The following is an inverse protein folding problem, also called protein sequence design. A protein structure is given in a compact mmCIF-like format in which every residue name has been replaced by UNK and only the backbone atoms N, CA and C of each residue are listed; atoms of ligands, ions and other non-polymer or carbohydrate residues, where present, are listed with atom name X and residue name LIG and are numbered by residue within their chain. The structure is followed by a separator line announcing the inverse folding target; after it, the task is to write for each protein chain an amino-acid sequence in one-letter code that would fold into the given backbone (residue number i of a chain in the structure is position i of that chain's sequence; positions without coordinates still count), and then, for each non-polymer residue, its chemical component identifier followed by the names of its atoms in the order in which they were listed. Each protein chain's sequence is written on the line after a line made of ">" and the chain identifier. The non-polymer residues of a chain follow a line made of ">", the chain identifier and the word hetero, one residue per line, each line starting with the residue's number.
data_IF_771323511081
#
_entry.id   IF_771323511081
#
_cell.length_a   1.000
_cell.length_b   1.000
_cell.length_c   1.000
_cell.angle_alpha   90.00
_cell.angle_beta   90.00
_cell.angle_gamma   90.00
#
_symmetry.space_group_name_H-M   'P 1'
#
loop_
_entity.id
_entity.type
_entity.pdbx_description
1 polymer ?
#
# COMPACT_ATOMS: atom_id res chain seq x y z
N UNK A 1 -71.41 -34.57 -48.00
CA UNK A 1 -70.81 -35.38 -47.16
C UNK A 1 -69.29 -34.89 -46.56
N UNK A 2 -68.48 -34.95 -48.04
CA UNK A 2 -66.96 -34.50 -47.64
C UNK A 2 -66.55 -33.16 -46.79
N UNK A 3 -67.56 -31.88 -47.29
CA UNK A 3 -67.53 -30.60 -46.14
C UNK A 3 -66.88 -30.45 -44.73
N UNK A 4 -68.14 -31.35 -44.08
CA UNK A 4 -68.09 -31.51 -42.71
C UNK A 4 -66.65 -32.40 -42.49
N UNK A 5 -65.97 -33.65 -43.05
CA UNK A 5 -65.06 -33.37 -42.91
C UNK A 5 -63.74 -33.37 -42.68
N UNK A 6 -63.78 -32.46 -44.18
CA UNK A 6 -62.60 -31.37 -44.19
C UNK A 6 -62.11 -30.09 -42.49
N UNK A 7 -63.86 -29.76 -42.54
CA UNK A 7 -63.92 -28.97 -41.40
C UNK A 7 -63.04 -29.45 -40.02
N UNK A 8 -63.96 -30.76 -39.93
CA UNK A 8 -63.10 -31.84 -38.69
C UNK A 8 -61.98 -32.02 -38.44
N UNK A 9 -61.37 -32.28 -39.89
CA UNK A 9 -59.80 -32.62 -39.86
C UNK A 9 -58.94 -31.10 -39.72
N UNK A 10 -59.32 -30.38 -40.00
CA UNK A 10 -58.86 -28.94 -40.02
C UNK A 10 -58.87 -28.28 -38.42
N UNK A 11 -59.83 -28.65 -37.77
CA UNK A 11 -59.87 -28.72 -36.38
C UNK A 11 -59.10 -28.94 -35.32
N UNK A 12 -58.97 -30.72 -36.15
CA UNK A 12 -57.79 -31.46 -34.90
C UNK A 12 -56.35 -31.08 -35.29
N UNK A 13 -56.29 -30.94 -36.81
CA UNK A 13 -54.91 -30.00 -36.88
C UNK A 13 -54.28 -29.28 -36.27
N UNK A 14 -55.12 -28.11 -36.46
CA UNK A 14 -55.47 -26.72 -35.27
C UNK A 14 -54.90 -27.08 -34.21
N UNK A 15 -55.71 -28.05 -33.30
CA UNK A 15 -55.50 -28.24 -32.06
C UNK A 15 -54.37 -28.95 -31.93
N UNK A 16 -53.95 -29.92 -32.39
CA UNK A 16 -52.82 -30.24 -32.64
C UNK A 16 -51.28 -29.38 -32.71
N UNK A 17 -51.79 -28.38 -32.99
CA UNK A 17 -50.50 -27.15 -33.76
C UNK A 17 -49.90 -26.45 -32.28
N UNK A 18 -51.57 -26.08 -31.47
CA UNK A 18 -51.93 -25.36 -30.21
C UNK A 18 -51.36 -26.50 -28.93
N UNK A 19 -51.77 -27.26 -29.07
CA UNK A 19 -50.81 -27.82 -27.83
C UNK A 19 -49.35 -28.11 -28.12
N UNK A 20 -48.69 -28.16 -29.76
CA UNK A 20 -47.08 -28.36 -29.59
C UNK A 20 -46.44 -26.97 -29.51
N UNK A 21 -47.18 -25.71 -29.38
CA UNK A 21 -47.01 -24.10 -29.76
C UNK A 21 -46.90 -24.14 -27.58
N UNK A 22 -48.23 -24.27 -27.36
CA UNK A 22 -48.16 -23.99 -25.83
C UNK A 22 -47.31 -25.18 -25.37
N UNK A 23 -47.08 -26.44 -25.62
CA UNK A 23 -45.57 -27.33 -24.98
C UNK A 23 -44.53 -26.70 -25.38
N UNK A 24 -43.98 -25.97 -26.15
CA UNK A 24 -43.39 -24.94 -26.50
C UNK A 24 -42.88 -24.16 -25.56
N UNK A 25 -43.85 -23.22 -25.42
CA UNK A 25 -44.15 -22.22 -24.82
C UNK A 25 -43.67 -22.06 -23.34
N UNK A 26 -44.39 -23.43 -23.07
CA UNK A 26 -43.91 -23.71 -21.41
C UNK A 26 -42.55 -24.39 -21.22
N UNK A 27 -42.09 -25.10 -22.24
CA UNK A 27 -40.56 -25.34 -21.71
C UNK A 27 -39.67 -24.30 -21.82
N UNK A 28 -39.65 -23.50 -22.54
CA UNK A 28 -38.83 -21.85 -22.64
C UNK A 28 -39.21 -21.54 -21.93
N UNK A 29 -40.74 -21.45 -21.08
CA UNK A 29 -40.66 -20.42 -19.62
C UNK A 29 -39.56 -20.83 -18.82
N UNK A 30 -39.99 -22.26 -19.05
CA UNK A 30 -38.90 -23.33 -17.77
C UNK A 30 -37.78 -23.00 -17.80
N UNK A 31 -37.26 -23.39 -19.01
CA UNK A 31 -35.51 -23.04 -19.31
C UNK A 31 -35.30 -21.29 -18.90
N UNK A 32 -35.86 -20.40 -18.81
CA UNK A 32 -35.65 -18.94 -18.89
C UNK A 32 -35.35 -19.05 -17.57
N UNK A 33 -36.77 -19.58 -16.88
CA UNK A 33 -36.50 -19.62 -15.29
C UNK A 33 -35.44 -20.10 -14.66
N UNK A 34 -34.90 -21.37 -14.95
CA UNK A 34 -33.98 -21.67 -14.15
C UNK A 34 -32.34 -21.35 -14.83
N UNK A 35 -32.72 -20.46 -15.99
CA UNK A 35 -30.89 -19.59 -16.51
C UNK A 35 -31.49 -18.51 -15.36
N UNK A 36 -32.53 -17.85 -15.42
CA UNK A 36 -32.72 -16.47 -14.07
C UNK A 36 -32.56 -17.38 -12.79
N UNK A 37 -32.64 -18.29 -12.54
CA UNK A 37 -32.25 -18.83 -10.74
C UNK A 37 -31.00 -18.57 -11.11
N UNK A 38 -30.03 -19.61 -12.03
CA UNK A 38 -28.44 -19.85 -11.95
C UNK A 38 -28.17 -18.22 -12.05
N UNK A 39 -28.32 -17.32 -12.80
CA UNK A 39 -28.10 -16.38 -13.29
C UNK A 39 -28.40 -15.23 -11.76
N UNK A 40 -29.23 -15.81 -10.63
CA UNK A 40 -29.53 -15.12 -9.45
C UNK A 40 -28.40 -15.49 -8.42
N UNK A 41 -28.00 -16.83 -8.68
CA UNK A 41 -27.40 -17.89 -7.56
C UNK A 41 -25.99 -17.32 -8.13
N UNK A 42 -25.37 -17.05 -9.26
CA UNK A 42 -24.10 -16.19 -9.18
C UNK A 42 -24.15 -14.53 -8.85
N UNK A 43 -25.30 -14.08 -9.16
CA UNK A 43 -25.11 -13.02 -8.29
C UNK A 43 -24.72 -12.35 -7.12
N UNK A 44 -25.45 -13.87 -6.59
CA UNK A 44 -25.67 -13.75 -4.57
C UNK A 44 -24.34 -14.56 -4.36
N UNK A 45 -23.45 -15.04 -5.17
CA UNK A 45 -22.11 -15.96 -5.09
C UNK A 45 -21.02 -14.41 -5.44
N UNK A 46 -21.62 -13.69 -6.27
CA UNK A 46 -20.40 -12.09 -6.37
C UNK A 46 -20.70 -11.43 -5.21
N UNK A 47 -21.96 -11.39 -5.10
CA UNK A 47 -22.20 -10.20 -3.93
C UNK A 47 -21.30 -10.67 -2.57
N UNK A 48 -21.55 -11.71 -2.10
CA UNK A 48 -20.75 -12.37 -1.24
C UNK A 48 -19.41 -12.18 -1.56
N UNK A 49 -18.89 -12.70 -2.69
CA UNK A 49 -17.35 -12.24 -2.57
C UNK A 49 -16.57 -11.16 -2.36
N UNK A 50 -17.52 -9.94 -2.74
CA UNK A 50 -17.06 -8.81 -3.06
C UNK A 50 -17.32 -8.65 -1.49
N UNK A 51 -18.54 -8.69 -0.52
CA UNK A 51 -18.43 -8.36 1.15
C UNK A 51 -17.37 -8.82 1.50
N UNK A 52 -16.93 -10.36 0.97
CA UNK A 52 -15.51 -10.96 1.60
C UNK A 52 -14.34 -9.99 1.50
N UNK A 53 -14.07 -9.87 0.76
CA UNK A 53 -12.96 -8.52 -0.01
C UNK A 53 -12.94 -7.33 0.88
N UNK A 54 -14.02 -6.90 0.32
CA UNK A 54 -14.21 -5.38 0.99
C UNK A 54 -13.78 -5.29 2.54
N UNK A 55 -14.18 -6.28 3.14
CA UNK A 55 -13.84 -6.98 4.98
C UNK A 55 -12.19 -7.37 4.85
N UNK A 56 -11.89 -7.92 3.96
CA UNK A 56 -10.33 -7.85 4.00
C UNK A 56 -9.74 -6.42 4.11
N UNK A 57 -10.19 -5.90 3.09
CA UNK A 57 -9.48 -4.47 2.68
C UNK A 57 -9.70 -3.57 4.41
N UNK A 58 -10.49 -3.67 4.83
CA UNK A 58 -10.80 -2.82 6.05
C UNK A 58 -10.01 -3.19 7.11
N UNK A 59 -10.06 -4.60 7.24
CA UNK A 59 -9.27 -5.48 8.03
C UNK A 59 -7.37 -5.14 8.17
N UNK A 60 -7.02 -5.28 6.56
CA UNK A 60 -6.13 -4.72 6.01
C UNK A 60 -5.76 -3.06 6.48
N UNK A 61 -7.18 -2.04 6.30
CA UNK A 61 -6.56 -0.75 6.23
C UNK A 61 -6.13 -0.47 7.91
N UNK A 62 -6.84 -1.49 8.60
CA UNK A 62 -6.64 -1.27 10.31
C UNK A 62 -5.23 -1.69 11.01
N UNK A 63 -4.67 -2.58 9.70
CA UNK A 63 -3.42 -3.19 10.57
C UNK A 63 -2.01 -2.46 9.57
N UNK A 64 -2.56 -1.24 8.98
CA UNK A 64 -1.29 -0.30 8.17
C UNK A 64 -1.04 0.80 9.38
N UNK A 65 0.00 0.43 9.50
CA UNK A 65 0.34 1.58 10.59
C UNK A 65 -0.09 3.37 9.66
N UNK A 66 -0.18 4.18 10.78
CA UNK A 66 -0.52 5.48 10.40
C UNK A 66 1.07 6.52 9.94
N UNK A 67 0.70 7.36 9.32
CA UNK A 67 1.70 8.02 8.90
C UNK A 67 2.52 8.69 10.20
N UNK A 68 2.00 8.79 11.33
CA UNK A 68 3.13 9.41 12.51
C UNK A 68 3.83 8.40 13.04
N UNK A 69 3.42 6.83 12.60
CA UNK A 69 4.46 5.67 13.50
C UNK A 69 5.94 5.72 12.12
N UNK A 70 5.06 5.80 11.16
CA UNK A 70 6.27 6.01 10.04
C UNK A 70 7.32 7.12 9.98
N UNK A 71 6.79 8.61 10.05
CA UNK A 71 7.65 9.24 10.96
C UNK A 71 8.57 9.26 12.12
N UNK A 72 7.93 8.76 13.29
CA UNK A 72 8.55 8.18 14.04
C UNK A 72 9.59 7.30 14.06
N UNK A 73 9.48 5.96 12.89
CA UNK A 73 10.53 5.30 12.42
C UNK A 73 12.00 6.09 12.31
N UNK A 74 11.07 6.62 10.94
CA UNK A 74 12.44 7.71 9.99
C UNK A 74 13.41 8.35 11.51
N UNK A 75 12.83 8.93 12.04
CA UNK A 75 13.29 10.19 13.32
C UNK A 75 14.12 8.91 14.13
N UNK A 76 13.68 8.12 14.35
CA UNK A 76 14.49 7.37 15.56
C UNK A 76 16.20 6.77 14.99
N UNK A 77 15.56 6.25 13.45
CA UNK A 77 16.98 6.41 12.67
C UNK A 77 17.90 6.85 12.51
N UNK A 78 16.84 8.70 12.04
CA UNK A 78 18.15 9.47 11.83
C UNK A 78 18.83 10.11 13.13
N UNK A 79 18.23 9.75 13.72
CA UNK A 79 19.11 10.19 15.16
C UNK A 79 20.04 8.64 15.56
N UNK A 80 20.12 7.59 15.42
CA UNK A 80 20.73 6.66 15.76
C UNK A 80 22.08 6.60 14.27
N UNK A 81 21.28 6.67 12.94
CA UNK A 81 22.47 7.86 12.00
C UNK A 81 23.23 8.49 12.67
N UNK A 82 22.78 9.57 13.19
CA UNK A 82 24.04 11.38 13.70
C UNK A 82 25.01 9.69 14.40
N UNK A 83 24.60 9.72 15.61
CA UNK A 83 25.39 8.94 16.49
C UNK A 83 26.43 7.93 15.83
N UNK A 84 26.20 6.96 15.20
CA UNK A 84 26.63 6.07 14.12
C UNK A 84 28.05 6.86 13.17
N UNK A 85 27.73 7.60 12.71
CA UNK A 85 28.30 9.15 11.43
C UNK A 85 29.53 9.15 12.65
N UNK A 86 29.13 10.38 13.68
CA UNK A 86 29.90 10.70 14.87
C UNK A 86 31.17 10.02 15.49
N UNK A 87 30.62 8.70 15.48
CA UNK A 87 31.37 7.56 15.81
C UNK A 87 32.42 7.14 15.34
N UNK A 88 31.50 7.77 13.80
CA UNK A 88 32.85 6.77 12.44
C UNK A 88 32.47 5.25 12.18
N UNK A 89 31.32 5.00 12.81
CA UNK A 89 30.53 3.71 12.70
C UNK A 89 29.71 3.66 11.16
N UNK A 90 30.77 3.41 10.27
CA UNK A 90 30.54 3.83 8.75
C UNK A 90 29.66 2.32 8.32
N UNK A 91 29.51 1.52 8.99
CA UNK A 91 28.82 0.03 8.93
C UNK A 91 27.40 -0.11 9.43
N UNK A 92 27.02 0.50 10.48
CA UNK A 92 26.14 1.12 11.35
C UNK A 92 25.88 2.18 10.64
N UNK A 93 26.39 3.19 10.22
CA UNK A 93 25.42 4.19 9.14
C UNK A 93 24.75 3.92 8.08
N UNK A 94 25.61 2.79 7.21
CA UNK A 94 25.42 2.40 6.28
C UNK A 94 23.92 1.75 6.20
N UNK A 95 23.42 1.02 7.36
CA UNK A 95 22.60 0.27 8.23
C UNK A 95 21.54 1.33 8.50
N UNK A 96 21.81 2.51 9.17
CA UNK A 96 20.83 3.17 9.49
C UNK A 96 20.59 4.04 8.27
N UNK A 97 21.13 4.84 7.32
CA UNK A 97 20.37 5.46 6.16
C UNK A 97 19.57 4.34 5.09
N UNK A 98 19.88 3.08 5.59
CA UNK A 98 19.19 1.74 4.36
C UNK A 98 17.85 1.81 4.96
N UNK A 99 17.82 1.95 6.12
CA UNK A 99 16.22 1.37 7.03
C UNK A 99 15.37 2.54 7.16
N UNK A 100 16.23 3.98 6.89
CA UNK A 100 15.33 5.14 6.59
C UNK A 100 15.24 4.81 5.10
N UNK A 101 15.58 4.68 4.16
CA UNK A 101 15.08 4.65 2.88
C UNK A 101 13.77 3.29 2.32
N UNK A 102 14.45 2.17 3.31
CA UNK A 102 13.09 1.57 3.15
C UNK A 102 11.77 2.50 3.38
N UNK A 103 11.69 2.73 4.67
CA UNK A 103 10.40 3.53 5.24
C UNK A 103 10.68 4.47 4.41
N UNK A 104 11.20 5.26 4.14
CA UNK A 104 10.49 6.51 3.17
C UNK A 104 10.09 5.86 2.01
N UNK A 105 10.52 4.74 1.21
CA UNK A 105 9.52 4.46 0.38
C UNK A 105 8.40 3.46 0.65
N UNK A 106 8.28 3.23 1.85
CA UNK A 106 6.69 2.89 1.95
C UNK A 106 5.97 3.62 2.03
N UNK A 107 6.45 5.06 2.09
CA UNK A 107 5.47 6.42 2.65
C UNK A 107 5.20 6.67 1.34
N UNK A 108 5.88 6.51 0.44
CA UNK A 108 6.27 7.14 -1.22
C UNK A 108 5.17 6.87 -1.61
N UNK A 109 4.60 5.53 -1.36
CA UNK A 109 3.57 4.84 -1.85
C UNK A 109 2.47 4.75 -1.43
N UNK A 110 2.60 5.30 -0.44
CA UNK A 110 0.85 5.56 0.63
C UNK A 110 -0.17 6.57 0.04
N UNK A 111 0.32 6.97 -0.96
CA UNK A 111 -0.50 8.20 -1.42
C UNK A 111 -1.17 9.35 -0.99
N UNK A 112 -0.58 10.20 -0.06
CA UNK A 112 -0.68 10.44 1.09
C UNK A 112 -1.14 12.01 0.91
N UNK A 113 -1.98 12.93 0.79
CA UNK A 113 -2.33 14.38 0.83
C UNK A 113 -2.63 14.75 1.73
N UNK A 114 -1.76 16.16 2.05
CA UNK A 114 -2.24 16.80 3.49
C UNK A 114 -2.20 18.15 3.56
N UNK A 115 -3.37 19.17 3.80
CA UNK A 115 -3.45 20.67 3.56
C UNK A 115 -3.20 20.82 2.11
N UNK A 116 -3.42 20.48 1.17
CA UNK A 116 -3.34 20.23 -0.35
C UNK A 116 -1.35 20.26 -0.56
N UNK A 117 -1.00 19.49 0.39
CA UNK A 117 0.68 19.06 0.33
C UNK A 117 0.87 17.33 -0.04
N UNK A 118 1.56 17.31 -1.48
CA UNK A 118 1.01 15.75 -1.85
C UNK A 118 2.85 15.33 -0.45
N UNK A 119 2.29 14.28 0.71
CA UNK A 119 3.49 14.26 1.12
C UNK A 119 3.95 13.04 0.59
N UNK A 120 3.75 12.25 -0.18
CA UNK A 120 4.22 10.90 -0.86
C UNK A 120 5.25 11.49 -2.14
N UNK A 121 4.71 12.61 -2.71
CA UNK A 121 6.12 13.10 -3.87
C UNK A 121 6.81 14.27 -2.67
N UNK A 122 6.97 14.60 -1.48
CA UNK A 122 7.62 14.90 -0.71
C UNK A 122 8.58 14.17 -0.65
N UNK A 123 8.06 13.44 -0.08
CA UNK A 123 9.13 11.64 0.71
C UNK A 123 9.94 11.31 -1.04
N UNK A 124 9.26 11.76 -2.38
CA UNK A 124 9.83 10.81 -3.22
C UNK A 124 11.32 12.02 -3.41
N UNK A 125 11.27 13.16 -3.57
CA UNK A 125 11.87 14.12 -3.32
C UNK A 125 12.83 14.13 -2.63
N UNK A 126 12.76 13.78 -1.33
CA UNK A 126 14.16 13.29 -0.62
C UNK A 126 14.96 11.68 -0.80
N UNK A 127 13.79 11.13 -1.11
CA UNK A 127 15.05 9.87 -1.50
C UNK A 127 15.75 10.14 -2.83
N UNK A 128 14.97 10.92 -4.04
CA UNK A 128 15.87 11.25 -4.93
C UNK A 128 17.20 11.92 -4.69
N UNK A 129 17.21 13.04 -3.48
CA UNK A 129 18.46 13.77 -3.35
C UNK A 129 18.76 13.80 -2.00
N UNK A 130 18.28 13.94 -1.03
CA UNK A 130 18.80 13.70 0.51
C UNK A 130 19.47 12.03 0.77
N UNK A 131 18.75 11.16 0.42
CA UNK A 131 19.28 10.12 0.55
C UNK A 131 20.52 9.57 -0.35
N UNK A 132 20.37 10.07 -1.01
CA UNK A 132 22.03 9.68 -1.91
C UNK A 132 22.93 10.69 -1.53
N UNK A 133 22.67 11.63 -1.12
CA UNK A 133 23.89 12.60 -0.30
C UNK A 133 24.54 11.77 0.81
N UNK A 134 23.42 11.46 1.78
CA UNK A 134 23.89 11.21 2.67
C UNK A 134 24.39 9.14 2.56
N UNK A 135 24.03 8.43 1.36
CA UNK A 135 24.78 7.05 1.55
C UNK A 135 26.34 7.55 0.90
N UNK A 136 26.34 8.62 -0.06
CA UNK A 136 27.39 8.85 -0.83
C UNK A 136 28.33 9.45 0.68
N UNK A 137 28.19 10.27 1.27
CA UNK A 137 28.74 10.88 2.74
C UNK A 137 29.68 9.36 3.43
N UNK A 138 28.69 8.64 3.34
CA UNK A 138 29.21 7.34 4.30
C UNK A 138 29.39 6.77 3.77
N UNK A 139 29.61 5.99 2.22
CA UNK A 139 30.54 5.33 1.51
C UNK A 139 31.93 6.31 1.51
N UNK A 140 32.00 7.11 1.09
CA UNK A 140 33.61 7.90 1.19
C UNK A 140 33.93 8.38 2.54
N UNK A 141 33.52 8.02 3.69
CA UNK A 141 33.93 7.69 4.59
C UNK A 141 34.03 9.08 5.29
N UNK A 142 33.16 10.44 4.69
CA UNK A 142 33.49 11.68 4.91
C UNK A 142 32.77 12.15 5.93
N UNK A 143 33.14 12.53 7.43
CA UNK A 143 32.46 12.83 8.51
C UNK A 143 32.38 14.63 7.79
N UNK A 144 32.85 15.19 7.23
CA UNK A 144 32.14 16.75 6.84
C UNK A 144 31.43 16.96 5.94
N UNK A 145 31.42 15.71 5.16
CA UNK A 145 29.93 15.56 4.11
C UNK A 145 28.88 15.03 4.68
N UNK A 146 29.12 14.06 5.60
CA UNK A 146 27.93 13.26 6.46
C UNK A 146 27.47 14.38 7.27
N UNK A 147 28.20 15.46 8.24
CA UNK A 147 27.23 16.33 9.03
C UNK A 147 26.95 17.32 7.98
N UNK A 148 27.17 17.93 6.08
CA UNK A 148 26.60 18.47 5.74
C UNK A 148 25.39 17.87 5.06
N UNK A 149 25.56 16.55 4.47
CA UNK A 149 24.26 16.45 4.54
C UNK A 149 22.68 15.58 5.22
N UNK A 150 23.38 15.54 6.11
CA UNK A 150 22.65 15.36 7.59
C UNK A 150 21.73 16.80 8.24
N UNK A 151 22.46 18.00 8.00
CA UNK A 151 21.90 19.01 8.05
C UNK A 151 20.81 19.40 7.63
N UNK A 152 21.10 19.08 5.77
CA UNK A 152 20.49 19.38 4.54
C UNK A 152 18.66 18.41 4.70
N UNK A 153 19.15 17.06 5.23
CA UNK A 153 18.04 16.69 5.44
C UNK A 153 17.25 16.82 6.55
N UNK A 154 17.58 17.48 7.60
CA UNK A 154 16.62 18.23 9.00
C UNK A 154 16.19 19.49 8.31
N UNK A 155 16.70 20.16 7.59
CA UNK A 155 16.19 21.19 6.91
C UNK A 155 15.04 20.79 6.30
N UNK A 156 15.16 19.70 4.89
CA UNK A 156 14.32 19.40 4.67
C UNK A 156 12.74 18.72 5.61
N UNK A 157 13.35 18.15 5.88
CA UNK A 157 12.46 17.64 6.89
C UNK A 157 11.28 18.47 7.68
N UNK A 158 12.22 19.74 8.28
CA UNK A 158 11.20 20.83 9.22
C UNK A 158 9.88 21.72 8.02
N UNK A 159 11.12 21.96 6.74
CA UNK A 159 10.36 22.74 5.58
C UNK A 159 9.48 21.51 5.49
N UNK A 160 9.08 20.28 5.49
CA UNK A 160 7.61 19.94 4.67
C UNK A 160 6.31 19.75 6.28
N UNK A 161 7.17 19.65 7.14
CA UNK A 161 6.33 19.62 8.78
C UNK A 161 5.77 20.95 8.77
N UNK A 162 6.34 22.63 8.78
CA UNK A 162 5.72 23.69 7.92
C UNK A 162 5.00 23.62 7.40
N UNK A 163 4.93 23.03 6.36
CA UNK A 163 4.28 23.38 4.87
C UNK A 163 3.19 22.45 5.33
N UNK A 164 3.18 21.47 6.19
CA UNK A 164 1.44 20.58 6.60
C UNK A 164 0.94 21.08 7.60
N UNK A 165 1.79 22.20 8.62
CA UNK A 165 1.00 22.89 9.72
C UNK A 165 1.03 22.24 10.68
N UNK A 166 2.37 21.10 10.93
CA UNK A 166 3.06 20.87 11.69
C UNK A 166 4.31 21.06 12.42
N UNK A 167 4.69 22.13 12.53
CA UNK A 167 5.48 22.78 13.10
C UNK A 167 6.34 22.58 14.35
N UNK A 168 5.54 22.67 14.96
CA UNK A 168 5.71 21.90 16.44
C UNK A 168 5.85 20.54 16.56
N UNK A 169 6.52 19.86 15.45
CA UNK A 169 7.78 18.92 15.00
C UNK A 169 9.13 19.26 14.43
N UNK A 170 9.43 20.16 15.69
CA UNK A 170 10.50 20.68 15.25
C UNK A 170 11.93 19.55 15.15
N UNK A 171 12.21 19.05 14.47
CA UNK A 171 13.42 18.10 14.11
C UNK A 171 14.85 18.75 14.29
N UNK A 172 15.59 18.46 15.24
CA UNK A 172 17.16 18.80 15.52
C UNK A 172 17.94 17.83 15.32
N UNK A 173 18.99 18.13 15.44
CA UNK A 173 20.06 16.78 15.66
C UNK A 173 20.35 16.59 17.24
N UNK A 174 20.08 15.47 17.30
CA UNK A 174 20.40 15.00 18.53
C UNK A 174 21.46 15.66 19.49
N UNK A 175 21.00 15.65 20.90
CA UNK A 175 22.09 15.91 21.69
C UNK A 175 22.37 14.65 22.62
N UNK A 176 21.87 13.66 22.63
CA UNK A 176 21.68 12.55 23.45
C UNK A 176 21.92 11.21 22.96
N UNK A 177 22.14 9.74 23.06
CA UNK A 177 21.73 8.99 22.08
C UNK A 177 20.41 8.88 22.49
N UNK A 178 19.54 8.05 21.13
CA UNK A 178 18.55 8.11 21.17
C UNK A 178 17.73 6.46 21.87
N UNK A 179 18.82 5.78 22.28
CA UNK A 179 18.87 4.48 23.06
C UNK A 179 19.37 4.43 23.82
N UNK A 180 19.92 3.59 24.98
CA UNK A 180 20.82 3.82 26.68
C UNK A 180 21.61 1.85 25.58
N UNK A 181 20.98 1.05 25.36
CA UNK A 181 21.15 -0.14 25.34
C UNK A 181 22.26 -0.52 23.73
N UNK A 182 23.04 0.75 23.23
CA UNK A 182 23.49 0.13 22.08
C UNK A 182 24.69 1.05 22.02
N UNK A 183 25.70 0.46 21.30
CA UNK A 183 27.29 1.07 21.11
C UNK A 183 27.54 1.32 19.55
N UNK A 184 27.96 3.13 20.03
CA UNK A 184 27.90 2.94 18.65
C UNK A 184 29.43 3.25 18.05
N UNK A 185 30.32 3.07 18.71
CA UNK A 185 31.87 2.71 17.93
C UNK A 185 31.43 1.61 17.18
N UNK A 186 32.77 1.44 16.13
CA UNK A 186 32.48 0.15 15.58
C UNK A 186 33.19 -0.82 16.81
N UNK A 187 32.55 -2.00 16.36
CA UNK A 187 33.49 -3.38 16.96
C UNK A 187 33.84 -3.58 16.62
N UNK A 188 35.44 -3.79 17.12
CA UNK A 188 36.71 -3.60 16.29
C UNK A 188 36.94 -5.69 16.32
N UNK A 189 37.23 -5.96 15.00
CA UNK A 189 37.16 -7.58 14.98
C UNK A 189 38.25 -8.02 16.46
N UNK A 190 37.46 -9.26 16.79
CA UNK A 190 38.42 -9.54 17.80
C UNK A 190 39.83 -9.85 17.25
N UNK A 191 40.35 -9.53 18.50
CA UNK A 191 41.57 -10.04 18.26
C UNK A 191 42.04 -11.70 18.77
N UNK A 192 41.49 -12.25 17.33
CA UNK A 192 41.88 -13.57 17.63
C UNK A 192 43.34 -13.75 18.19
N UNK A 193 42.39 -14.37 19.85
CA UNK A 193 43.53 -14.83 20.83
C UNK A 193 44.31 -16.19 20.15
N UNK A 194 45.14 -16.16 19.12
CA UNK A 194 46.31 -17.01 19.34
C UNK A 194 46.37 -18.42 20.70
#
# INVERSE_FOLDING_TARGET
>A
MKQKYFISIGFVVLIGVIIVLVFRVTSLQKETADNNQKLSARIANFESSINSLNKTIDSLKEQVPGLGEYMTTIQLHMAKLWFAGQAKNWDLAKFEVHEIEETMEVVANLNITRKDVNISSVIQSVLNSQIPDLEKAIQEKSLVKFETAYEQTVITCNSCHNAVGHQFIHVIKPTSPPVTNQKWEPVLPDQETD
#
